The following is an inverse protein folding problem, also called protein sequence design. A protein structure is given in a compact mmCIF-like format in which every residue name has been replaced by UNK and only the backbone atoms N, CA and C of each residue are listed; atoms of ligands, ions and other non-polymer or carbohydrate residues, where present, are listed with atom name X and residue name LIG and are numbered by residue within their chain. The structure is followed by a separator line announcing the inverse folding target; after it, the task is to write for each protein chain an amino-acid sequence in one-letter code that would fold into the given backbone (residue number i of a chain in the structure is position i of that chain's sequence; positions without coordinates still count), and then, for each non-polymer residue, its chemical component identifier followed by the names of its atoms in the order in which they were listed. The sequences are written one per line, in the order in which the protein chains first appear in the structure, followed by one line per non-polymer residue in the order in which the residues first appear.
data_IF_485372375445
#
_entry.id   IF_485372375445
#
_cell.length_a   1.000
_cell.length_b   1.000
_cell.length_c   1.000
_cell.angle_alpha   90.00
_cell.angle_beta   90.00
_cell.angle_gamma   90.00
#
_symmetry.space_group_name_H-M   'P 1'
#
loop_
_entity.id
_entity.type
_entity.pdbx_description
1 polymer ?
#
# COMPACT_ATOMS: atom_id res chain seq x y z
N UNK A 1 23.79 10.06 7.11
CA UNK A 1 22.82 10.48 6.38
C UNK A 1 22.58 11.08 5.47
N UNK A 2 23.39 12.09 5.07
CA UNK A 2 23.58 12.34 3.48
C UNK A 2 22.94 11.45 2.47
N UNK A 3 24.03 11.20 2.10
CA UNK A 3 24.38 9.93 1.25
C UNK A 3 22.67 9.26 0.98
N UNK A 4 22.42 8.98 1.95
CA UNK A 4 21.01 8.04 1.45
C UNK A 4 19.75 9.02 1.14
N UNK A 5 19.76 9.81 1.05
CA UNK A 5 18.54 11.16 0.94
C UNK A 5 18.80 11.35 -0.47
N UNK A 6 20.25 11.58 -0.75
CA UNK A 6 20.23 11.81 -2.13
C UNK A 6 20.06 10.23 -3.28
N UNK A 7 20.29 9.32 -2.91
CA UNK A 7 20.44 8.06 -3.43
C UNK A 7 18.48 8.07 -3.65
N UNK A 8 17.77 8.26 -2.58
CA UNK A 8 16.53 8.14 -2.46
C UNK A 8 15.50 9.21 -3.69
N UNK A 9 16.27 10.38 -3.81
CA UNK A 9 15.56 11.46 -4.30
C UNK A 9 16.35 10.83 -6.30
N UNK A 10 17.17 10.68 -6.21
CA UNK A 10 17.97 10.37 -7.93
C UNK A 10 16.90 9.17 -7.88
N UNK A 11 16.12 7.96 -6.96
CA UNK A 11 15.83 6.73 -7.93
C UNK A 11 14.02 7.32 -7.97
N UNK A 12 13.81 8.56 -7.06
CA UNK A 12 12.53 9.09 -7.31
C UNK A 12 12.27 9.76 -8.72
N UNK A 13 13.53 10.61 -9.10
CA UNK A 13 13.80 11.41 -10.10
C UNK A 13 13.88 10.32 -11.55
N UNK A 14 14.58 9.59 -11.38
CA UNK A 14 14.48 8.34 -12.86
C UNK A 14 12.95 7.52 -12.98
N UNK A 15 12.39 6.93 -11.64
CA UNK A 15 11.20 6.53 -12.00
C UNK A 15 9.84 7.47 -12.47
N UNK A 16 10.54 9.16 -12.46
CA UNK A 16 9.68 10.01 -12.88
C UNK A 16 10.07 10.62 -14.10
N UNK A 17 11.70 10.08 -14.77
CA UNK A 17 12.29 10.28 -16.18
C UNK A 17 11.61 9.37 -16.89
N UNK A 18 11.78 7.73 -16.26
CA UNK A 18 11.38 6.66 -17.17
C UNK A 18 9.82 6.70 -17.51
N UNK A 19 8.89 7.08 -16.50
CA UNK A 19 7.65 7.29 -16.36
C UNK A 19 7.11 8.35 -17.48
N UNK A 20 7.93 9.38 -17.85
CA UNK A 20 7.60 10.53 -18.83
C UNK A 20 8.12 10.08 -20.13
N UNK A 21 9.35 9.38 -19.94
CA UNK A 21 9.72 8.97 -21.57
C UNK A 21 8.82 7.63 -21.94
N UNK A 22 8.45 6.75 -21.23
CA UNK A 22 7.53 5.82 -21.72
C UNK A 22 6.26 5.86 -22.27
N UNK A 23 6.19 7.49 -22.03
CA UNK A 23 4.83 7.61 -22.34
C UNK A 23 4.79 8.78 -23.52
N UNK A 24 5.93 9.15 -23.98
CA UNK A 24 6.41 9.58 -25.27
C UNK A 24 6.80 9.19 -26.13
N UNK A 25 7.02 7.94 -26.21
CA UNK A 25 7.56 6.87 -27.61
C UNK A 25 6.76 6.15 -28.17
N UNK A 26 5.44 5.99 -27.43
CA UNK A 26 4.54 4.98 -28.70
C UNK A 26 3.27 5.33 -28.59
N UNK A 27 2.90 6.34 -29.45
CA UNK A 27 1.10 6.33 -29.84
C UNK A 27 0.14 4.93 -29.98
N UNK A 28 1.02 3.58 -30.30
CA UNK A 28 0.49 2.75 -30.24
C UNK A 28 0.55 1.22 -29.22
N UNK A 29 1.41 1.83 -27.83
CA UNK A 29 1.07 0.99 -26.90
C UNK A 29 0.46 0.76 -26.13
N UNK A 30 -0.12 -0.13 -26.05
CA UNK A 30 -1.16 -0.57 -25.25
C UNK A 30 -0.82 -0.57 -23.00
N UNK A 31 0.62 -1.06 -23.17
CA UNK A 31 0.95 -0.46 -21.72
C UNK A 31 1.24 0.75 -21.37
N UNK A 32 0.99 1.06 -20.32
CA UNK A 32 1.17 2.66 -20.15
C UNK A 32 1.47 2.79 -18.21
N UNK A 33 2.29 3.97 -18.35
CA UNK A 33 3.12 3.92 -17.06
C UNK A 33 1.54 4.85 -16.65
N UNK A 34 0.76 4.71 -14.96
CA UNK A 34 -0.49 4.84 -14.66
C UNK A 34 -0.25 6.12 -13.86
N UNK A 35 0.05 5.75 -12.92
CA UNK A 35 0.50 6.47 -11.56
C UNK A 35 1.12 5.95 -10.67
N UNK A 36 1.58 7.19 -9.84
CA UNK A 36 2.43 6.84 -8.05
C UNK A 36 1.40 7.48 -6.63
N UNK A 37 1.36 6.59 -6.48
CA UNK A 37 0.38 6.90 -5.11
C UNK A 37 1.39 6.55 -4.08
N UNK A 38 0.76 7.68 -2.55
CA UNK A 38 1.64 7.26 -1.70
C UNK A 38 0.38 7.88 -0.35
N UNK A 39 0.21 7.05 0.56
CA UNK A 39 -0.47 7.29 1.41
C UNK A 39 -0.52 6.57 2.74
N UNK A 40 -0.97 7.55 3.92
CA UNK A 40 -1.16 7.08 5.70
C UNK A 40 -2.15 6.89 5.82
N UNK A 41 -2.39 6.04 6.76
CA UNK A 41 -3.46 5.64 8.02
C UNK A 41 -3.61 5.02 8.60
N UNK A 42 -4.27 3.98 9.07
CA UNK A 42 -4.38 3.07 10.46
C UNK A 42 -4.45 1.79 9.96
N UNK A 43 -4.24 0.62 10.59
CA UNK A 43 -3.85 -0.46 10.21
C UNK A 43 -4.83 -1.41 11.72
N UNK A 44 -5.40 -2.65 11.47
CA UNK A 44 -5.72 -3.05 12.70
C UNK A 44 -5.48 -4.79 11.64
N UNK A 45 -5.25 -5.49 12.83
CA UNK A 45 -4.71 -6.74 12.52
C UNK A 45 -5.33 -7.83 13.35
N UNK A 46 -6.30 -8.92 12.89
CA UNK A 46 -7.15 -9.91 13.96
C UNK A 46 -6.20 -11.23 13.42
N UNK A 47 -5.35 -11.42 14.27
CA UNK A 47 -4.79 -13.23 14.50
C UNK A 47 -5.75 -14.08 14.34
N UNK A 48 -5.14 -15.08 13.57
CA UNK A 48 -5.91 -16.38 13.65
C UNK A 48 -6.24 -17.31 14.83
N UNK A 49 -4.67 -16.85 15.18
CA UNK A 49 -4.72 -17.88 16.69
C UNK A 49 -4.76 -17.03 18.11
N UNK A 50 -5.22 -17.77 19.26
CA UNK A 50 -5.40 -17.24 20.11
C UNK A 50 -4.52 -16.74 21.09
N UNK A 51 -3.91 -17.08 21.02
CA UNK A 51 -2.33 -16.89 21.71
C UNK A 51 -1.37 -15.42 20.97
N UNK A 52 -2.00 -14.62 20.33
CA UNK A 52 -1.98 -13.26 19.63
C UNK A 52 -2.59 -12.47 19.83
N UNK A 53 -2.05 -11.47 20.34
CA UNK A 53 -3.23 -10.13 20.17
C UNK A 53 -3.71 -9.52 19.34
N UNK A 54 -5.14 -9.00 19.49
CA UNK A 54 -5.10 -7.72 18.24
C UNK A 54 -3.96 -6.26 18.33
N UNK A 55 -3.94 -6.22 17.31
CA UNK A 55 -2.97 -4.67 17.10
C UNK A 55 -3.44 -3.93 16.48
N UNK A 56 -3.59 -2.63 16.47
CA UNK A 56 -3.62 -1.50 15.60
C UNK A 56 -2.45 -0.47 15.81
N UNK A 57 -2.48 0.21 14.64
CA UNK A 57 -1.34 0.97 14.89
C UNK A 57 -1.37 2.27 13.31
N UNK A 58 -0.29 2.79 12.99
CA UNK A 58 -0.35 3.80 11.54
C UNK A 58 0.26 2.82 10.56
N UNK A 59 -0.27 3.03 9.76
CA UNK A 59 0.00 2.48 8.37
C UNK A 59 0.65 3.36 7.21
N UNK A 60 1.72 3.35 6.56
CA UNK A 60 2.15 4.44 5.42
C UNK A 60 2.17 2.97 4.47
N UNK A 61 2.24 3.72 3.39
CA UNK A 61 2.04 3.14 2.09
C UNK A 61 2.50 3.94 1.03
N UNK A 62 3.07 2.96 -0.31
CA UNK A 62 3.42 3.36 -1.96
C UNK A 62 3.09 2.53 -2.72
N UNK A 63 2.52 3.02 -3.25
CA UNK A 63 2.09 2.45 -4.69
C UNK A 63 2.30 2.77 -6.65
N UNK A 64 2.98 1.98 -7.12
CA UNK A 64 3.01 2.42 -8.50
C UNK A 64 2.22 1.51 -9.40
N UNK A 65 1.63 1.84 -10.08
CA UNK A 65 0.62 1.09 -11.54
C UNK A 65 0.64 1.89 -12.82
N UNK A 66 0.69 0.64 -13.61
CA UNK A 66 0.45 0.61 -15.00
C UNK A 66 -0.71 -0.35 -15.57
N UNK A 67 -1.08 0.47 -16.56
CA UNK A 67 -2.19 0.10 -17.25
C UNK A 67 -2.03 -0.48 -18.71
N UNK A 68 -2.61 -1.84 -18.73
CA UNK A 68 -2.89 -2.26 -19.98
C UNK A 68 -4.59 -2.37 -20.42
N UNK A 69 -4.66 -1.33 -21.68
CA UNK A 69 -6.08 -1.26 -21.95
C UNK A 69 -7.28 -0.68 -20.23
N UNK A 70 -8.28 -1.45 -20.50
CA UNK A 70 -8.72 -1.22 -18.57
C UNK A 70 -8.51 -1.87 -17.98
N UNK A 71 -7.57 -2.73 -18.01
CA UNK A 71 -6.83 -3.29 -16.46
C UNK A 71 -5.50 -2.25 -15.95
N UNK A 72 -5.43 -2.66 -14.43
CA UNK A 72 -4.54 -1.71 -13.76
C UNK A 72 -3.75 -3.06 -13.03
N UNK A 73 -2.42 -2.69 -13.40
CA UNK A 73 -2.05 -3.63 -12.61
C UNK A 73 -0.75 -2.55 -11.33
N UNK A 74 -0.87 -2.83 -10.53
CA UNK A 74 -0.19 -2.30 -9.10
C UNK A 74 0.88 -2.97 -8.21
N UNK A 75 1.93 -2.81 -7.91
CA UNK A 75 3.06 -2.82 -6.86
C UNK A 75 2.86 -2.17 -5.98
N UNK A 76 2.27 -2.56 -4.87
CA UNK A 76 2.12 -1.75 -3.54
C UNK A 76 3.35 -1.99 -2.45
N UNK A 77 4.04 -1.45 -2.28
CA UNK A 77 4.39 -1.64 -0.18
C UNK A 77 3.66 -0.59 0.45
N UNK A 78 3.95 -1.74 1.66
CA UNK A 78 3.26 -0.87 2.80
C UNK A 78 4.13 -1.25 4.05
N UNK A 79 3.96 -0.52 5.05
CA UNK A 79 4.36 -0.92 6.24
C UNK A 79 3.33 -0.30 7.83
N UNK A 80 3.11 -0.98 8.98
CA UNK A 80 2.83 -0.90 9.77
C UNK A 80 3.53 -0.96 11.18
N UNK A 81 3.23 0.05 11.99
CA UNK A 81 3.58 0.04 13.32
C UNK A 81 2.55 0.18 14.69
N UNK A 82 2.93 -0.36 15.15
CA UNK A 82 1.67 0.06 16.48
C UNK A 82 2.16 1.81 17.29
N UNK A 83 1.19 2.07 17.45
CA UNK A 83 0.84 3.43 17.79
C UNK A 83 0.49 3.26 19.66
N UNK A 84 2.17 3.50 20.40
CA UNK A 84 1.82 3.38 22.07
C UNK A 84 1.57 4.76 22.02
N UNK A 85 0.39 5.13 22.20
CA UNK A 85 -0.63 6.64 22.07
C UNK A 85 -1.71 5.88 23.67
N UNK A 86 -2.09 5.16 23.97
CA UNK A 86 -2.13 4.40 24.93
C UNK A 86 -2.40 3.31 25.66
N UNK A 87 -0.58 3.62 26.33
CA UNK A 87 -0.43 2.18 27.39
C UNK A 87 -1.11 2.29 28.53
N UNK A 88 -1.97 1.62 28.77
CA UNK A 88 -2.70 1.01 30.25
C UNK A 88 -2.06 -0.10 30.71
N UNK A 89 -0.54 0.35 30.84
CA UNK A 89 0.16 -0.85 31.79
C UNK A 89 1.00 -2.08 30.96
N UNK A 90 0.94 -1.87 30.37
CA UNK A 90 2.41 -3.11 30.03
C UNK A 90 3.15 -2.55 29.05
N UNK A 91 4.64 -3.21 29.03
CA UNK A 91 5.84 -2.63 28.53
C UNK A 91 5.37 -2.86 26.93
N UNK A 92 5.52 -1.78 25.95
CA UNK A 92 5.61 -1.35 24.43
C UNK A 92 6.67 -2.22 23.46
N UNK A 93 6.43 -3.33 23.39
CA UNK A 93 7.38 -4.33 22.66
C UNK A 93 6.39 -3.88 21.19
N UNK A 94 7.23 -2.64 20.49
CA UNK A 94 6.76 -2.65 19.20
C UNK A 94 6.58 -3.32 18.55
N UNK A 95 5.49 -3.96 17.69
CA UNK A 95 5.01 -4.94 16.54
C UNK A 95 5.02 -3.83 15.64
N UNK A 96 4.38 -4.49 14.26
CA UNK A 96 4.74 -4.20 12.73
C UNK A 96 4.74 -4.87 11.96
N UNK A 97 4.47 -4.52 10.82
CA UNK A 97 4.81 -5.47 9.74
C UNK A 97 5.56 -4.63 8.43
N UNK A 98 5.62 -5.27 7.05
CA UNK A 98 6.30 -4.90 6.14
C UNK A 98 5.68 -6.15 5.12
N UNK A 99 5.15 -5.14 4.40
CA UNK A 99 3.92 -5.78 2.89
C UNK A 99 4.80 -5.11 1.94
N UNK A 100 4.57 -6.54 0.78
CA UNK A 100 4.90 -6.04 -0.78
C UNK A 100 3.40 -7.02 -1.42
N UNK A 101 3.22 -6.23 -2.45
CA UNK A 101 1.80 -6.86 -2.57
C UNK A 101 1.81 -6.38 -4.46
N UNK A 102 1.47 -7.14 -5.50
CA UNK A 102 1.22 -7.74 -6.49
C UNK A 102 -0.51 -7.54 -6.68
N UNK A 103 -1.23 -6.21 -7.44
CA UNK A 103 -2.53 -5.88 -7.42
C UNK A 103 -2.94 -6.11 -8.43
N UNK A 104 -4.15 -6.38 -9.33
CA UNK A 104 -4.68 -6.61 -10.76
C UNK A 104 -6.03 -5.83 -10.47
N UNK A 105 -6.55 -4.91 -11.02
CA UNK A 105 -7.47 -4.24 -10.83
C UNK A 105 -8.04 -3.35 -12.12
N UNK A 106 -9.05 -2.56 -11.65
CA UNK A 106 -10.40 -1.62 -13.03
C UNK A 106 -10.25 -0.91 -12.02
N UNK A 107 -10.59 0.45 -12.96
CA UNK A 107 -11.17 1.63 -12.38
C UNK A 107 -12.27 1.76 -13.16
N UNK A 108 -13.39 2.24 -12.38
CA UNK A 108 -14.48 2.36 -12.61
C UNK A 108 -14.71 4.09 -12.48
N UNK A 109 -15.06 5.21 -13.66
CA UNK A 109 -15.31 6.13 -14.14
C UNK A 109 -17.11 6.69 -13.59
N UNK A 110 -16.92 7.07 -12.40
CA UNK A 110 -18.46 7.83 -11.72
C UNK A 110 -18.66 8.73 -12.08
N UNK A 111 -18.25 9.70 -12.27
CA UNK A 111 -18.06 11.48 -12.59
C UNK A 111 -16.49 11.50 -12.81
N UNK A 112 -16.25 12.73 -13.59
CA UNK A 112 -15.14 13.34 -14.10
C UNK A 112 -14.22 13.67 -13.05
N UNK A 113 -14.67 13.97 -11.85
CA UNK A 113 -14.30 14.25 -10.64
C UNK A 113 -14.18 13.25 -9.61
N UNK A 114 -14.78 12.14 -9.57
CA UNK A 114 -14.65 10.81 -8.82
C UNK A 114 -14.69 9.60 -9.42
N UNK A 115 -13.98 8.58 -8.61
CA UNK A 115 -12.91 7.45 -9.40
C UNK A 115 -13.24 6.26 -8.40
N UNK A 116 -13.44 5.36 -8.63
CA UNK A 116 -13.01 4.22 -7.71
C UNK A 116 -12.66 2.75 -8.57
N UNK A 117 -11.20 2.48 -7.63
CA UNK A 117 -10.75 1.63 -8.20
C UNK A 117 -10.54 0.44 -7.50
N UNK A 118 -11.28 -0.89 -7.86
CA UNK A 118 -11.12 -2.48 -6.83
C UNK A 118 -9.81 -3.12 -7.95
N UNK A 119 -8.82 -3.44 -6.89
CA UNK A 119 -8.20 -4.90 -6.88
C UNK A 119 -8.03 -5.53 -6.41
N UNK A 120 -7.34 -6.74 -6.49
CA UNK A 120 -6.96 -8.11 -5.96
C UNK A 120 -5.69 -8.65 -6.55
N UNK A 121 -5.02 -9.65 -5.50
CA UNK A 121 -4.08 -9.86 -5.17
C UNK A 121 -3.73 -10.83 -4.65
N UNK A 122 -1.90 -10.70 -4.87
CA UNK A 122 -1.21 -11.52 -3.64
C UNK A 122 -0.16 -10.62 -2.73
N UNK A 123 0.08 -10.94 -1.66
CA UNK A 123 1.07 -9.97 -0.98
C UNK A 123 1.69 -10.78 -0.23
N UNK A 124 3.23 -10.57 0.17
CA UNK A 124 4.22 -11.25 0.96
C UNK A 124 4.29 -10.09 2.09
N UNK A 125 3.87 -10.62 2.94
CA UNK A 125 4.05 -10.00 4.82
C UNK A 125 4.89 -10.25 5.91
N UNK A 126 5.95 -9.52 6.11
CA UNK A 126 6.55 -9.72 7.16
C UNK A 126 6.44 -9.06 8.12
N UNK A 127 5.84 -10.40 9.39
CA UNK A 127 5.28 -9.92 10.67
C UNK A 127 6.50 -10.17 11.79
N UNK A 128 6.57 -9.19 12.30
CA UNK A 128 7.01 -9.18 14.18
C UNK A 128 6.06 -9.61 14.56
N UNK A 129 6.22 -10.78 15.51
CA UNK A 129 5.09 -11.41 15.89
C UNK A 129 5.50 -11.65 17.47
N UNK A 130 4.78 -10.86 18.56
CA UNK A 130 5.12 -11.04 20.31
C UNK A 130 4.26 -12.09 20.76
N UNK A 131 4.68 -13.55 21.14
CA UNK A 131 3.93 -14.29 21.83
C UNK A 131 3.05 -13.62 22.92
N UNK A 132 2.29 -13.95 23.45
CA UNK A 132 1.61 -13.74 25.45
C UNK A 132 2.69 -14.22 26.44
N UNK A 133 3.69 -15.22 25.69
CA UNK A 133 4.66 -15.86 26.72
C UNK A 133 5.95 -15.04 26.50
N UNK A 134 5.90 -13.86 25.99
CA UNK A 134 7.38 -13.02 25.51
C UNK A 134 7.93 -13.68 23.97
N UNK A 135 7.68 -14.34 23.62
CA UNK A 135 8.64 -14.84 22.39
C UNK A 135 8.47 -13.99 21.34
N UNK A 136 9.41 -13.73 20.86
CA UNK A 136 9.64 -13.02 19.32
C UNK A 136 9.99 -13.94 18.25
N UNK A 137 8.87 -13.45 17.44
CA UNK A 137 8.95 -14.81 16.36
C UNK A 137 8.83 -13.78 15.13
N UNK A 138 9.76 -13.94 13.89
CA UNK A 138 9.27 -13.32 12.14
C UNK A 138 9.26 -14.67 11.81
N UNK A 139 7.94 -13.96 10.63
CA UNK A 139 7.09 -15.01 9.65
C UNK A 139 7.22 -14.08 8.18
N UNK A 140 7.37 -14.63 7.46
CA UNK A 140 7.23 -14.56 6.13
C UNK A 140 5.85 -15.31 5.54
N UNK A 141 4.74 -14.66 4.93
CA UNK A 141 3.50 -14.98 5.10
C UNK A 141 2.68 -14.62 3.60
N UNK A 142 2.73 -15.46 3.22
CA UNK A 142 1.75 -15.15 1.39
C UNK A 142 0.20 -14.87 2.55
N UNK A 143 -0.85 -13.80 1.34
CA UNK A 143 -1.88 -13.49 1.56
C UNK A 143 -2.47 -12.92 0.64
N UNK A 144 -3.75 -13.44 0.38
CA UNK A 144 -4.79 -12.68 -0.78
C UNK A 144 -4.75 -11.27 0.02
N UNK A 145 -4.26 -9.91 -1.05
CA UNK A 145 -4.95 -8.70 -0.73
C UNK A 145 -5.61 -8.36 -1.50
N UNK A 146 -6.52 -7.41 -0.88
CA UNK A 146 -7.75 -6.76 -1.47
C UNK A 146 -7.97 -4.87 -1.18
N UNK A 147 -7.85 -4.15 -2.41
CA UNK A 147 -7.83 -3.13 -2.42
C UNK A 147 -8.82 -2.37 -3.11
N UNK A 148 -9.50 -1.09 -2.64
CA UNK A 148 -10.54 -0.28 -2.81
C UNK A 148 -10.28 0.54 -2.49
N UNK A 149 -10.28 1.59 -3.95
CA UNK A 149 -9.73 3.47 -3.64
C UNK A 149 -10.71 4.12 -3.79
N UNK A 150 -11.13 5.41 -3.49
CA UNK A 150 -12.72 6.54 -3.71
C UNK A 150 -11.28 7.38 -3.79
N UNK A 151 -10.71 7.91 -5.45
CA UNK A 151 -10.43 9.35 -5.65
C UNK A 151 -11.01 10.29 -6.11
N UNK A 152 -10.69 11.47 -5.07
CA UNK A 152 -11.12 12.74 -5.89
C UNK A 152 -10.18 13.54 -6.84
N UNK A 153 -10.74 13.78 -7.73
CA UNK A 153 -9.61 14.42 -8.76
C UNK A 153 -9.80 15.82 -9.06
N UNK A 154 -9.98 16.59 -8.07
CA UNK A 154 -9.14 18.14 -8.27
C UNK A 154 -8.93 18.73 -9.03
N UNK A 155 -7.79 18.14 -10.06
CA UNK A 155 -6.91 18.49 -11.39
C UNK A 155 -6.99 17.11 -11.82
N UNK A 156 -6.51 16.96 -13.47
CA UNK A 156 -6.84 16.55 -14.17
C UNK A 156 -5.24 15.15 -13.68
N UNK A 157 -4.20 15.14 -13.27
CA UNK A 157 -3.08 14.45 -13.05
C UNK A 157 -3.16 14.11 -11.29
N UNK A 158 -4.42 15.18 -10.80
CA UNK A 158 -3.74 15.21 -9.12
C UNK A 158 -4.88 14.47 -8.57
N UNK A 159 -4.66 13.30 -7.69
CA UNK A 159 -5.88 12.96 -7.07
C UNK A 159 -5.63 12.98 -5.58
N UNK A 160 -6.14 12.98 -4.90
CA UNK A 160 -6.68 12.13 -2.89
C UNK A 160 -7.84 11.52 -2.89
N UNK A 161 -7.77 10.76 -1.87
CA UNK A 161 -8.93 9.66 -1.43
C UNK A 161 -8.78 8.84 -0.48
N UNK A 162 -9.40 8.01 0.10
CA UNK A 162 -9.26 6.55 0.25
C UNK A 162 -9.18 5.18 0.11
N UNK A 163 -8.21 5.00 -0.13
CA UNK A 163 -7.86 3.43 -0.37
C UNK A 163 -7.81 2.48 1.45
N UNK A 164 -9.23 1.64 2.00
CA UNK A 164 -9.29 0.65 2.29
C UNK A 164 -8.81 -0.42 1.33
N UNK A 165 -7.89 -1.70 2.65
CA UNK A 165 -7.02 -2.38 2.32
C UNK A 165 -7.06 -3.87 3.25
N UNK A 166 -7.61 -4.71 2.80
CA UNK A 166 -7.47 -5.99 3.53
C UNK A 166 -6.28 -7.26 2.87
N UNK A 167 -5.45 -7.82 3.71
CA UNK A 167 -4.84 -8.59 3.46
C UNK A 167 -5.37 -10.04 4.12
N UNK A 168 -5.47 -11.20 3.43
CA UNK A 168 -6.05 -12.11 4.04
C UNK A 168 -4.67 -12.58 4.18
N UNK A 169 -3.98 -13.35 5.23
CA UNK A 169 -3.16 -14.20 5.30
C UNK A 169 -3.07 -15.25 6.16
N UNK A 170 -2.51 -16.44 6.21
CA UNK A 170 -2.48 -17.52 7.55
C UNK A 170 -2.41 -17.17 9.28
N UNK A 171 -1.29 -16.18 8.98
CA UNK A 171 -0.96 -15.46 10.48
C UNK A 171 -2.46 -14.71 10.84
N UNK A 172 -2.61 -13.60 10.64
CA UNK A 172 -3.50 -12.68 10.62
C UNK A 172 -4.17 -12.03 9.48
N UNK A 173 -5.62 -11.02 9.91
CA UNK A 173 -6.21 -11.12 8.73
C UNK A 173 -5.75 -9.35 9.04
N UNK A 174 -5.13 -8.46 7.98
CA UNK A 174 -4.85 -7.27 8.22
C UNK A 174 -5.66 -6.31 7.68
N UNK A 175 -6.54 -5.25 8.36
CA UNK A 175 -6.82 -4.16 7.68
C UNK A 175 -6.12 -3.10 7.52
N UNK A 176 -6.15 -2.10 6.73
CA UNK A 176 -6.05 -0.87 6.74
C UNK A 176 -6.54 0.02 6.13
N UNK A 177 -6.91 1.41 6.48
CA UNK A 177 -7.73 2.91 6.11
C UNK A 177 -6.11 3.53 5.55
N UNK A 178 -5.99 3.95 4.14
CA UNK A 178 -5.67 5.14 4.38
C UNK A 178 -6.07 6.33 3.55
N UNK A 179 -5.27 7.43 3.85
CA UNK A 179 -5.75 8.70 2.82
C UNK A 179 -4.79 8.12 2.26
N UNK A 180 -4.84 8.98 0.43
CA UNK A 180 -3.79 8.93 -0.32
C UNK A 180 -3.72 9.59 -1.63
N UNK A 181 -2.61 10.35 -1.81
CA UNK A 181 -2.33 11.08 -2.92
C UNK A 181 -1.84 10.31 -4.20
N UNK A 182 -2.19 10.22 -5.35
CA UNK A 182 -1.62 9.66 -6.46
C UNK A 182 -1.60 11.31 -8.09
N UNK A 183 -0.44 10.46 -7.95
CA UNK A 183 -0.61 11.31 -8.93
C UNK A 183 -0.41 10.83 -10.36
N UNK A 184 -1.12 10.84 -11.05
CA UNK A 184 -1.70 10.32 -12.93
C UNK A 184 -0.77 10.82 -13.69
N UNK A 185 -0.14 10.17 -14.59
CA UNK A 185 0.68 10.56 -15.73
C UNK A 185 0.04 10.28 -16.84
N UNK A 186 -1.34 9.75 -17.25
CA UNK A 186 -2.09 9.56 -18.34
C UNK A 186 -3.56 9.77 -17.75
#
# INVERSE_FOLDING_TARGET
MRRFFITKIAMLLSIITFGQQGNTSLKNNKFKFRSIQSGFGIYHTKPKNNDLYDHSGITVNSLISMSYNKNIFSFRLESGTELVIINFGGDPELQGFYGVNLLYGRELELTRWFKIEGNVGIGLYHHKIITKRGAVDQKNVLGMSMNTKFLFYPAKRFAFGLSPFVNFNSINTTYSGNVVFQYKFN
#
